data_IF_202190408483
#
_entry.id   IF_202190408483
#
_cell.length_a   1.000
_cell.length_b   1.000
_cell.length_c   1.000
_cell.angle_alpha   90.00
_cell.angle_beta   90.00
_cell.angle_gamma   90.00
#
_symmetry.space_group_name_H-M   'P 1'
#
loop_
_entity.id
_entity.type
_entity.pdbx_description
1 polymer ?
#
# COMPACT_ATOMS: atom_id res chain seq x y z
N UNK A 1 40.07 11.28 19.22
CA UNK A 1 38.85 10.49 19.37
C UNK A 1 38.32 10.76 17.98
N UNK A 2 38.56 10.25 17.09
CA UNK A 2 37.41 10.00 15.38
C UNK A 2 36.27 9.62 15.81
N UNK A 3 35.21 9.64 16.51
CA UNK A 3 33.79 8.81 16.00
C UNK A 3 33.82 8.44 14.81
N UNK A 4 33.80 7.40 14.46
CA UNK A 4 33.43 7.01 13.43
C UNK A 4 31.64 7.11 13.13
N UNK A 5 31.51 7.80 11.74
CA UNK A 5 29.77 8.20 12.16
C UNK A 5 29.55 6.57 11.42
N UNK A 6 28.98 5.87 12.78
CA UNK A 6 28.19 4.71 11.85
C UNK A 6 27.32 5.10 10.57
N UNK A 7 27.47 5.13 9.29
CA UNK A 7 26.96 5.42 8.34
C UNK A 7 25.18 4.58 8.24
N UNK A 8 24.46 5.13 9.01
CA UNK A 8 23.34 4.89 9.14
C UNK A 8 22.45 4.62 7.86
N UNK A 9 22.35 2.66 7.70
CA UNK A 9 21.49 2.89 6.12
C UNK A 9 20.72 3.79 5.58
N UNK A 10 20.14 3.83 4.66
CA UNK A 10 19.23 4.86 4.13
C UNK A 10 17.84 3.51 4.35
N UNK A 11 16.70 4.21 4.49
CA UNK A 11 15.10 3.22 4.97
C UNK A 11 14.42 3.53 3.70
N UNK A 12 14.11 2.57 3.03
CA UNK A 12 12.67 2.36 2.41
C UNK A 12 11.26 3.10 3.28
N UNK A 13 10.87 3.89 3.28
CA UNK A 13 9.54 4.25 4.12
C UNK A 13 8.39 3.94 2.77
N UNK A 14 7.99 3.05 3.85
CA UNK A 14 6.53 2.41 2.85
C UNK A 14 5.16 3.33 3.61
N UNK A 15 4.58 3.38 2.90
CA UNK A 15 2.79 4.11 3.38
C UNK A 15 2.16 3.25 2.61
N UNK A 16 1.56 2.02 3.44
CA UNK A 16 0.81 1.04 2.96
C UNK A 16 -0.85 0.09 3.59
N UNK A 17 -0.94 -0.15 2.86
CA UNK A 17 -2.24 -1.33 3.21
C UNK A 17 -1.92 -2.56 3.59
N UNK A 18 -2.99 -3.85 4.07
CA UNK A 18 -2.22 -5.09 4.41
C UNK A 18 -1.59 -5.78 3.46
N UNK A 19 -1.42 -5.23 2.07
CA UNK A 19 -0.78 -5.84 0.92
C UNK A 19 0.56 -6.08 0.78
N UNK A 20 0.87 -5.04 1.77
CA UNK A 20 2.92 -4.97 2.29
C UNK A 20 3.20 -6.05 3.04
N UNK A 21 2.29 -6.73 4.36
CA UNK A 21 2.32 -7.14 5.01
C UNK A 21 2.13 -8.69 5.37
N UNK A 22 0.84 -9.07 4.52
CA UNK A 22 0.41 -9.77 4.69
C UNK A 22 0.66 -11.10 3.81
N UNK A 23 1.10 -12.17 3.99
CA UNK A 23 1.45 -13.64 3.56
C UNK A 23 0.22 -14.28 2.60
N UNK A 24 0.86 -15.51 2.82
CA UNK A 24 -0.09 -16.66 1.85
C UNK A 24 -1.01 -17.06 3.30
N UNK A 25 -0.55 -16.93 4.75
CA UNK A 25 -1.47 -17.59 5.79
C UNK A 25 -2.14 -16.47 6.11
N UNK A 26 -1.41 -15.25 6.47
CA UNK A 26 -2.04 -14.25 6.93
C UNK A 26 -1.19 -12.86 7.63
N UNK A 27 -1.76 -12.20 8.21
CA UNK A 27 -0.35 -11.00 8.69
C UNK A 27 1.43 -11.19 9.05
N UNK A 28 1.61 -10.74 9.03
CA UNK A 28 2.92 -11.26 9.69
C UNK A 28 3.80 -9.60 10.16
N UNK A 29 4.76 -10.02 10.69
CA UNK A 29 5.48 -8.81 11.62
C UNK A 29 6.28 -8.14 10.12
N UNK A 30 5.85 -6.49 10.32
CA UNK A 30 6.52 -5.50 9.53
C UNK A 30 7.76 -5.50 9.15
N UNK A 31 8.56 -6.55 9.71
CA UNK A 31 10.26 -6.67 9.40
C UNK A 31 10.37 -8.14 8.62
N UNK A 32 9.02 -8.56 8.75
CA UNK A 32 9.64 -10.29 7.79
C UNK A 32 10.20 -10.33 7.18
N UNK A 33 11.34 -10.88 6.93
CA UNK A 33 12.02 -11.24 5.89
C UNK A 33 11.74 -11.53 4.18
N UNK A 34 10.41 -12.39 4.26
CA UNK A 34 10.06 -12.50 3.01
C UNK A 34 8.85 -11.54 2.27
N UNK A 35 8.41 -10.32 3.02
CA UNK A 35 7.62 -9.89 2.54
C UNK A 35 8.27 -8.39 1.22
N UNK A 36 7.50 -7.85 0.37
CA UNK A 36 8.27 -7.00 -0.35
C UNK A 36 8.95 -5.93 -0.13
N UNK A 37 8.48 -5.37 0.77
CA UNK A 37 9.01 -3.93 1.42
C UNK A 37 10.81 -4.94 2.39
N UNK A 38 10.69 -5.77 2.36
CA UNK A 38 12.10 -6.53 3.39
C UNK A 38 13.16 -6.91 1.97
N UNK A 39 12.06 -7.73 1.17
CA UNK A 39 12.87 -7.86 0.02
C UNK A 39 13.75 -6.95 -0.81
N UNK A 40 13.10 -5.86 -1.38
CA UNK A 40 13.30 -4.54 -1.76
C UNK A 40 14.64 -4.01 -1.12
N UNK A 41 14.50 -3.75 0.71
CA UNK A 41 15.57 -2.87 1.12
C UNK A 41 16.85 -3.89 1.37
N UNK A 42 16.36 -5.44 1.42
CA UNK A 42 17.84 -6.07 1.49
C UNK A 42 18.34 -6.01 0.25
N UNK A 43 17.98 -5.94 -0.86
CA UNK A 43 18.39 -5.74 -2.34
C UNK A 43 19.23 -4.62 -2.70
N UNK A 44 18.49 -3.30 -1.57
CA UNK A 44 19.49 -2.21 -1.42
C UNK A 44 20.47 -2.16 -0.38
N UNK A 45 20.68 -2.99 0.19
CA UNK A 45 21.38 -2.70 1.79
C UNK A 45 21.09 -1.53 2.65
N UNK A 46 19.38 -1.50 2.96
CA UNK A 46 18.55 -0.44 3.52
C UNK A 46 18.22 -1.01 4.53
N UNK A 47 17.36 -0.11 5.41
CA UNK A 47 16.24 -0.30 6.03
C UNK A 47 14.88 -0.26 5.80
N UNK A 48 13.96 -0.98 6.46
CA UNK A 48 12.78 -0.82 6.61
C UNK A 48 11.94 0.12 7.41
N UNK A 49 11.15 0.81 6.79
CA UNK A 49 9.88 1.69 8.25
C UNK A 49 8.41 1.25 6.93
N UNK A 50 7.95 0.09 7.89
CA UNK A 50 6.75 0.42 6.98
C UNK A 50 5.40 0.29 8.11
N UNK A 51 4.70 1.42 7.27
CA UNK A 51 3.66 2.05 8.17
C UNK A 51 2.29 1.27 7.65
N UNK A 52 1.57 0.69 7.75
CA UNK A 52 0.51 0.17 7.09
C UNK A 52 -0.12 -0.41 8.58
N UNK A 53 -1.58 -0.32 7.61
CA UNK A 53 -2.49 -1.34 8.14
C UNK A 53 -3.70 -1.88 7.38
N UNK A 54 -4.48 -3.13 7.99
CA UNK A 54 -5.52 -3.84 7.00
C UNK A 54 -6.52 -2.73 6.44
N UNK A 55 -6.87 -2.77 5.37
CA UNK A 55 -7.75 -2.02 4.73
C UNK A 55 -7.48 -0.06 5.02
N UNK A 56 -6.71 -0.33 4.78
CA UNK A 56 -6.08 1.59 4.67
C UNK A 56 -6.78 1.68 3.08
N UNK A 57 -6.86 3.29 2.45
CA UNK A 57 -7.11 3.76 1.82
C UNK A 57 -5.45 4.91 1.59
N UNK A 58 -6.32 5.64 0.96
CA UNK A 58 -5.27 7.09 0.62
C UNK A 58 -5.04 7.91 1.41
N UNK A 59 -6.24 8.30 1.88
CA UNK A 59 -7.43 9.04 3.55
C UNK A 59 -5.87 8.45 4.64
N UNK A 60 -6.29 7.33 4.73
CA UNK A 60 -5.82 6.91 5.93
C UNK A 60 -4.25 6.97 5.98
N UNK A 61 -3.28 6.36 4.63
CA UNK A 61 -2.11 7.01 4.16
C UNK A 61 -1.37 8.14 4.51
N UNK A 62 -3.25 9.00 4.27
CA UNK A 62 -1.94 10.85 4.32
C UNK A 62 -2.43 11.23 6.17
N UNK A 63 -3.58 10.83 6.69
CA UNK A 63 -3.36 10.66 8.05
C UNK A 63 -2.79 10.36 8.95
N UNK A 64 -1.98 9.29 8.38
CA UNK A 64 -0.62 8.37 8.80
C UNK A 64 0.79 9.32 8.57
N UNK A 65 0.47 10.14 7.72
CA UNK A 65 2.11 11.00 6.91
C UNK A 65 1.53 12.27 8.07
N UNK A 66 0.73 12.77 7.72
CA UNK A 66 0.35 13.26 8.99
C UNK A 66 0.45 13.95 10.39
N UNK A 67 0.76 12.45 10.75
CA UNK A 67 0.37 12.05 12.22
C UNK A 67 1.00 11.25 13.02
N UNK A 68 1.71 10.24 12.19
CA UNK A 68 2.51 8.93 12.88
C UNK A 68 3.81 9.20 12.81
N UNK A 69 4.41 9.74 14.00
CA UNK A 69 5.57 10.36 14.78
C UNK A 69 6.96 9.03 14.22
N UNK A 70 7.08 8.00 13.55
CA UNK A 70 7.53 6.93 12.84
C UNK A 70 7.52 7.19 11.09
N UNK A 71 7.07 7.93 10.86
CA UNK A 71 6.86 8.89 9.76
C UNK A 71 7.69 10.03 9.64
N UNK A 72 7.64 10.79 10.78
CA UNK A 72 8.04 11.83 10.70
C UNK A 72 10.03 11.50 11.13
N UNK A 73 10.18 10.36 11.68
CA UNK A 73 11.49 9.78 12.26
C UNK A 73 12.17 9.44 10.90
N UNK A 74 11.87 8.68 10.13
CA UNK A 74 12.19 7.94 9.04
C UNK A 74 12.39 8.97 7.78
N UNK A 75 11.81 9.98 7.60
CA UNK A 75 11.93 10.65 6.31
C UNK A 75 13.42 11.85 6.80
N UNK A 76 13.71 12.18 7.20
CA UNK A 76 15.31 12.65 7.21
C UNK A 76 16.38 11.60 6.72
N UNK A 77 15.97 9.93 7.09
CA UNK A 77 16.87 9.32 6.68
C UNK A 77 16.31 8.44 5.43
N UNK A 78 15.33 8.59 4.71
CA UNK A 78 14.57 7.96 3.61
C UNK A 78 15.10 8.02 2.44
N UNK A 79 16.01 6.84 1.70
CA UNK A 79 16.60 7.08 0.44
C UNK A 79 15.56 6.72 -0.66
N UNK A 80 14.11 6.43 -0.35
CA UNK A 80 12.87 6.60 -0.95
C UNK A 80 11.65 6.09 -0.45
N UNK A 81 10.64 6.91 -0.81
CA UNK A 81 9.16 6.79 -0.19
C UNK A 81 8.52 5.80 -1.14
N UNK A 82 7.92 4.86 -0.48
CA UNK A 82 6.68 4.05 -1.45
C UNK A 82 5.05 4.41 -1.07
N UNK A 83 4.26 4.90 -1.59
CA UNK A 83 3.04 5.18 -1.34
C UNK A 83 2.40 4.23 -2.13
N UNK A 84 2.12 3.07 -1.38
CA UNK A 84 1.71 1.64 -1.42
C UNK A 84 0.02 1.48 -1.34
N UNK A 85 -0.69 2.88 -1.54
CA UNK A 85 -2.62 2.23 -1.38
C UNK A 85 -2.80 2.79 -2.40
N UNK A 86 -4.57 2.69 -2.19
CA UNK A 86 -5.24 2.79 -3.88
C UNK A 86 -5.92 1.51 -3.76
N UNK A 87 -5.18 0.43 -3.09
CA UNK A 87 -5.94 -1.02 -3.68
C UNK A 87 -6.84 -1.51 -2.67
N UNK A 88 -7.66 -0.99 -1.63
CA UNK A 88 -8.68 -1.04 -1.27
C UNK A 88 -9.91 0.61 -1.78
N UNK A 89 -9.28 1.63 -1.91
CA UNK A 89 -9.77 2.99 -2.78
C UNK A 89 -11.17 2.08 -3.89
N UNK A 90 -10.70 1.08 -4.43
CA UNK A 90 -11.51 0.71 -5.91
C UNK A 90 -12.44 -0.13 -5.16
N UNK A 91 -12.20 -0.95 -3.97
CA UNK A 91 -12.83 -1.84 -4.09
C UNK A 91 -14.21 -1.34 -3.77
N UNK A 92 -15.47 -2.19 -3.89
CA UNK A 92 -16.66 -2.02 -3.98
C UNK A 92 -17.52 -1.90 -2.17
N UNK A 93 -17.95 -0.50 -2.05
CA UNK A 93 -18.02 -0.19 -0.68
C UNK A 93 -19.28 0.00 -0.11
N UNK A 94 -20.37 -0.72 -0.94
CA UNK A 94 -21.82 -0.40 -0.58
C UNK A 94 -22.24 -0.11 0.92
N UNK A 95 -21.49 -0.62 1.60
CA UNK A 95 -21.67 -0.81 2.82
C UNK A 95 -20.37 0.31 3.40
N UNK A 96 -20.63 1.61 4.00
CA UNK A 96 -19.62 2.76 4.33
C UNK A 96 -18.58 1.85 4.91
N UNK A 97 -17.14 1.74 4.83
CA UNK A 97 -15.82 0.83 5.71
C UNK A 97 -16.27 1.66 7.04
N UNK A 98 -16.30 2.73 7.35
CA UNK A 98 -16.85 3.58 9.15
C UNK A 98 -17.28 2.54 9.59
N UNK A 99 -18.74 2.26 8.76
CA UNK A 99 -19.69 0.95 9.87
C UNK A 99 -19.05 -0.23 9.39
N UNK A 100 -18.16 -0.79 8.94
CA UNK A 100 -17.11 -2.21 9.31
C UNK A 100 -16.58 -1.76 10.53
N UNK A 101 -15.35 -0.87 10.29
CA UNK A 101 -14.71 -0.39 11.38
C UNK A 101 -15.00 -0.06 12.62
N UNK A 102 -16.65 0.53 12.91
CA UNK A 102 -17.01 0.92 13.98
C UNK A 102 -17.55 -0.51 14.81
N UNK A 103 -18.05 -1.55 14.00
CA UNK A 103 -18.29 -3.22 14.37
C UNK A 103 -17.63 -3.26 16.12
N UNK A 104 -16.25 -2.96 16.02
CA UNK A 104 -15.74 -2.98 17.26
C UNK A 104 -15.86 -2.02 18.60
N UNK A 105 -16.39 -1.49 18.37
CA UNK A 105 -17.20 -0.45 19.21
C UNK A 105 -18.38 -1.20 19.79
N UNK A 106 -18.96 -1.59 18.78
CA UNK A 106 -20.16 -2.44 19.77
C UNK A 106 -20.40 -3.42 21.06
N UNK A 107 -20.43 -2.54 22.28
CA UNK A 107 -20.36 -3.31 23.14
C UNK A 107 -21.04 -4.36 23.70
N UNK A 108 -22.17 -4.92 23.49
CA UNK A 108 -22.67 -6.22 23.68
C UNK A 108 -21.80 -6.81 22.89
N UNK A 109 -21.27 -8.33 23.71
CA UNK A 109 -20.36 -9.06 22.44
C UNK A 109 -21.53 -10.26 22.23
N UNK A 110 -22.68 -10.36 21.54
CA UNK A 110 -23.61 -11.17 21.06
C UNK A 110 -24.18 -10.26 19.85
N UNK A 111 -24.20 -8.68 19.86
CA UNK A 111 -24.91 -7.52 19.55
C UNK A 111 -23.64 -7.94 18.44
N UNK A 112 -22.28 -7.34 18.62
CA UNK A 112 -21.19 -7.18 17.93
C UNK A 112 -21.11 -8.64 16.93
N UNK A 113 -21.43 -9.65 17.59
CA UNK A 113 -21.42 -10.74 16.73
C UNK A 113 -22.57 -10.72 15.28
N UNK A 114 -23.28 -10.39 15.63
CA UNK A 114 -24.63 -10.46 14.85
C UNK A 114 -24.61 -9.59 13.69
N UNK A 115 -23.61 -8.48 14.40
CA UNK A 115 -23.76 -7.30 13.27
C UNK A 115 -22.50 -7.97 12.55
N UNK A 116 -21.86 -8.19 12.75
CA UNK A 116 -20.65 -8.80 12.22
C UNK A 116 -21.29 -9.81 10.91
N UNK A 117 -21.94 -10.82 11.42
CA UNK A 117 -22.26 -11.75 10.58
C UNK A 117 -23.94 -11.27 9.55
N UNK A 118 -24.25 -10.22 9.94
CA UNK A 118 -24.91 -9.35 9.09
C UNK A 118 -24.34 -8.94 7.67
N UNK A 119 -23.35 -7.76 8.18
CA UNK A 119 -22.40 -7.75 7.52
C UNK A 119 -21.99 -8.52 6.76
N UNK A 120 -21.30 -9.41 6.93
CA UNK A 120 -20.63 -10.52 5.84
C UNK A 120 -21.47 -10.92 5.06
N UNK A 121 -22.84 -11.52 5.47
CA UNK A 121 -23.59 -11.84 4.81
C UNK A 121 -24.23 -10.51 3.59
N UNK A 122 -24.13 -9.37 3.59
CA UNK A 122 -24.66 -8.11 3.21
C UNK A 122 -23.31 -7.82 2.06
N UNK A 123 -22.12 -7.68 2.32
CA UNK A 123 -21.36 -7.28 1.65
C UNK A 123 -21.07 -7.95 0.38
N UNK A 124 -20.45 -9.09 0.22
CA UNK A 124 -20.82 -9.99 -0.98
C UNK A 124 -22.24 -9.59 -1.92
N UNK A 125 -23.30 -9.64 -1.11
CA UNK A 125 -24.25 -9.59 -2.41
C UNK A 125 -24.15 -7.77 -2.88
N UNK A 126 -23.86 -7.36 -1.73
CA UNK A 126 -24.34 -5.83 -2.32
C UNK A 126 -22.85 -5.59 -3.04
N UNK A 127 -22.01 -6.19 -2.61
CA UNK A 127 -20.30 -5.55 -3.79
C UNK A 127 -20.92 -5.80 -5.35
N UNK A 128 -21.61 -6.85 -5.60
CA UNK A 128 -21.81 -7.42 -7.15
C UNK A 128 -22.04 -5.55 -7.59
N UNK A 129 -23.16 -4.75 -6.89
CA UNK A 129 -23.15 -3.62 -7.80
C UNK A 129 -22.09 -2.51 -8.14
N UNK A 130 -20.98 -2.88 -7.47
CA UNK A 130 -19.39 -2.43 -8.08
C UNK A 130 -19.26 -0.84 -7.66
N UNK A 131 -20.57 -0.27 -6.91
CA UNK A 131 -20.26 1.37 -6.88
C UNK A 131 -21.63 1.05 -5.06
N UNK A 132 -21.03 2.32 -4.38
CA UNK A 132 -19.95 3.06 -4.58
C UNK A 132 -18.88 2.03 -4.02
N UNK A 133 -17.56 3.11 -4.52
CA UNK A 133 -16.20 2.66 -4.31
C UNK A 133 -15.76 2.74 -2.58
N UNK A 134 -14.67 2.06 -2.23
CA UNK A 134 -14.22 2.76 -0.67
C UNK A 134 -14.10 4.55 -0.75
N UNK A 135 -13.08 4.40 -2.05
CA UNK A 135 -12.65 6.20 -2.13
C UNK A 135 -12.72 6.35 -3.72
N UNK A 136 -13.38 7.28 -4.03
CA UNK A 136 -13.28 7.82 -5.04
C UNK A 136 -11.87 8.31 -5.57
N UNK A 137 -12.12 7.87 -7.13
CA UNK A 137 -10.22 8.28 -7.47
C UNK A 137 -9.95 9.69 -7.44
N UNK A 138 -11.23 10.48 -7.65
CA UNK A 138 -10.68 11.63 -7.23
C UNK A 138 -10.05 11.98 -6.27
N UNK A 139 -10.68 11.75 -5.17
CA UNK A 139 -10.27 11.86 -3.39
C UNK A 139 -8.88 11.25 -3.31
N UNK A 140 -9.02 9.55 -3.92
CA UNK A 140 -7.79 9.11 -3.82
C UNK A 140 -6.97 10.21 -4.48
N UNK A 141 -6.65 10.49 -5.59
CA UNK A 141 -5.51 11.55 -6.27
C UNK A 141 -5.20 13.31 -5.10
N UNK A 142 -6.00 13.21 -4.90
CA UNK A 142 -6.01 14.51 -3.72
C UNK A 142 -5.55 14.08 -2.25
N UNK A 143 -5.71 12.94 -1.83
CA UNK A 143 -4.50 12.99 -0.62
C UNK A 143 -3.46 12.00 -0.85
N UNK A 144 -3.44 11.14 -2.34
CA UNK A 144 -1.58 11.34 -2.79
C UNK A 144 -0.72 12.47 -3.31
N UNK A 145 -1.85 13.28 -3.17
CA UNK A 145 -1.08 14.74 -3.65
C UNK A 145 -0.78 15.04 -2.53
N UNK A 146 -1.47 15.61 -1.48
CA UNK A 146 -1.46 15.86 -0.60
C UNK A 146 0.07 15.06 0.50
N UNK A 147 0.28 13.96 0.47
CA UNK A 147 1.28 13.23 0.45
C UNK A 147 2.26 13.86 0.08
N UNK A 148 2.30 13.49 -1.47
CA UNK A 148 3.52 14.06 -2.32
C UNK A 148 3.75 15.45 -1.93
N UNK A 149 3.02 16.47 -1.77
CA UNK A 149 3.49 17.73 -1.77
C UNK A 149 4.14 18.03 -0.55
N UNK A 150 3.91 17.68 0.35
CA UNK A 150 4.32 17.63 1.77
C UNK A 150 5.89 16.71 1.57
N UNK A 151 5.97 16.09 1.32
CA UNK A 151 6.90 15.54 1.30
C UNK A 151 8.25 15.66 0.02
N UNK A 152 7.52 16.36 -0.84
CA UNK A 152 8.81 17.29 -2.04
C UNK A 152 9.09 18.37 -0.77
N UNK A 153 8.18 19.31 -0.27
CA UNK A 153 7.99 20.28 0.28
C UNK A 153 9.61 20.43 1.21
N UNK A 154 9.23 18.98 2.75
CA UNK A 154 10.35 18.75 3.04
C UNK A 154 12.30 18.14 2.51
N UNK A 155 11.73 17.36 1.63
CA UNK A 155 12.97 16.80 1.31
C UNK A 155 12.29 16.88 -0.56
N UNK A 156 13.23 18.16 -1.54
CA UNK A 156 12.31 17.65 -2.44
C UNK A 156 13.29 16.86 -3.82
N UNK A 157 14.12 16.40 -3.29
CA UNK A 157 14.89 15.37 -3.79
C UNK A 157 14.47 13.72 -3.19
N UNK A 158 13.81 13.49 -2.50
CA UNK A 158 13.51 12.14 -2.15
C UNK A 158 12.60 11.67 -3.25
N UNK A 159 13.24 10.41 -4.16
CA UNK A 159 12.13 9.77 -4.66
C UNK A 159 11.06 9.36 -4.26
N UNK A 160 9.68 9.63 -4.66
CA UNK A 160 8.45 8.61 -4.14
C UNK A 160 7.87 8.09 -5.45
N UNK A 161 7.76 6.77 -5.47
CA UNK A 161 6.75 5.87 -6.00
C UNK A 161 5.63 5.48 -5.36
N UNK A 162 4.54 5.67 -6.75
CA UNK A 162 3.40 5.37 -6.18
C UNK A 162 2.76 4.03 -6.91
N UNK A 163 2.19 3.52 -6.18
CA UNK A 163 1.48 2.28 -7.19
C UNK A 163 -0.21 2.51 -7.92
N UNK A 164 -0.15 1.25 -8.55
CA UNK A 164 -1.84 1.39 -8.95
C UNK A 164 -2.30 0.18 -8.44
N UNK A 165 -3.89 0.15 -7.61
CA UNK A 165 -4.17 -0.72 -7.24
C UNK A 165 -3.96 -2.29 -7.63
N UNK A 166 -4.12 -3.22 -7.17
CA UNK A 166 -3.96 -4.80 -7.33
C UNK A 166 -5.41 -5.17 -7.66
N UNK A 167 -5.28 -6.62 -7.94
CA UNK A 167 -6.41 -7.26 -8.87
C UNK A 167 -6.58 -8.16 -7.37
N UNK A 168 -8.09 -8.90 -7.24
CA UNK A 168 -7.82 -10.00 -6.11
C UNK A 168 -9.50 -10.83 -6.54
N UNK A 169 -9.03 -12.19 -6.01
CA UNK A 169 -10.45 -13.09 -6.46
C UNK A 169 -11.17 -13.38 -4.90
N UNK A 170 -10.81 -12.22 -4.31
CA UNK A 170 -11.85 -12.14 -3.10
C UNK A 170 -13.58 -12.28 -3.15
N UNK A 171 -13.96 -13.30 -2.72
CA UNK A 171 -15.38 -13.15 -2.35
C UNK A 171 -16.52 -12.40 -1.99
N UNK A 172 -15.87 -11.47 -1.03
CA UNK A 172 -16.03 -10.76 0.18
C UNK A 172 -16.31 -9.61 -1.27
N UNK A 173 -15.66 -9.21 -2.20
CA UNK A 173 -15.63 -8.34 -2.94
C UNK A 173 -16.82 -8.61 -4.24
N UNK A 174 -17.05 -9.85 -4.30
CA UNK A 174 -17.91 -10.31 -5.23
C UNK A 174 -17.51 -10.47 -6.54
N UNK A 175 -15.78 -10.68 -6.14
CA UNK A 175 -14.44 -10.50 -7.51
C UNK A 175 -14.86 -9.19 -8.32
N UNK A 176 -15.78 -8.41 -7.95
CA UNK A 176 -15.60 -7.24 -8.79
C UNK A 176 -14.41 -6.05 -8.86
N UNK A 177 -14.21 -5.67 -10.08
CA UNK A 177 -13.07 -4.59 -10.29
C UNK A 177 -13.58 -3.38 -10.94
N UNK A 178 -15.32 -2.68 -11.09
CA UNK A 178 -15.26 -2.00 -11.57
C UNK A 178 -14.81 -0.54 -11.45
N UNK A 179 -14.05 -0.60 -9.77
CA UNK A 179 -13.72 0.38 -9.57
C UNK A 179 -11.66 0.98 -9.86
N UNK A 180 -11.36 -0.18 -10.20
CA UNK A 180 -9.93 -0.37 -10.60
C UNK A 180 -9.52 0.64 -12.08
N UNK A 181 -10.28 0.55 -12.75
CA UNK A 181 -9.79 0.84 -14.17
C UNK A 181 -10.26 2.54 -13.79
N UNK A 182 -11.31 3.08 -13.37
CA UNK A 182 -11.01 4.32 -12.97
C UNK A 182 -10.24 5.34 -12.08
N UNK A 183 -9.19 4.22 -11.42
CA UNK A 183 -8.49 4.56 -10.57
C UNK A 183 -7.38 4.31 -10.53
N UNK A 184 -6.95 3.31 -11.81
CA UNK A 184 -5.84 3.03 -12.23
C UNK A 184 -5.51 5.08 -13.08
N UNK A 185 -6.31 5.05 -14.12
CA UNK A 185 -6.30 6.51 -14.93
C UNK A 185 -6.19 7.72 -14.03
N UNK A 186 -6.62 7.78 -13.36
CA UNK A 186 -6.83 9.10 -11.99
C UNK A 186 -5.63 8.94 -11.86
N UNK A 187 -4.75 8.06 -11.17
CA UNK A 187 -3.55 7.63 -10.44
C UNK A 187 -2.20 7.87 -11.74
N UNK A 188 -2.39 6.98 -12.57
CA UNK A 188 -1.61 7.13 -13.82
C UNK A 188 -1.08 8.69 -14.50
N UNK A 189 -2.53 9.49 -14.23
CA UNK A 189 -2.80 11.00 -14.64
C UNK A 189 -1.95 11.83 -13.93
N UNK A 190 -2.39 12.19 -12.86
CA UNK A 190 -1.40 12.55 -11.74
C UNK A 190 -0.40 12.23 -11.32
N UNK A 191 0.34 11.08 -11.58
CA UNK A 191 1.51 10.41 -11.53
C UNK A 191 2.78 10.88 -12.86
N UNK A 192 2.26 11.27 -13.34
CA UNK A 192 2.40 11.49 -14.79
C UNK A 192 2.54 13.41 -14.68
N UNK A 193 1.66 13.75 -14.10
CA UNK A 193 2.02 15.58 -14.11
C UNK A 193 2.92 15.91 -13.08
N UNK A 194 3.26 15.27 -12.14
CA UNK A 194 4.48 15.11 -11.34
C UNK A 194 5.64 14.35 -11.65
N UNK A 195 6.46 13.61 -12.67
CA UNK A 195 6.64 12.75 -13.15
C UNK A 195 7.44 11.37 -11.94
N UNK A 196 6.26 11.01 -11.23
CA UNK A 196 6.71 9.85 -10.58
C UNK A 196 6.89 8.68 -11.19
N UNK A 197 7.57 7.90 -10.68
CA UNK A 197 7.65 6.57 -11.49
C UNK A 197 6.32 5.83 -10.42
N UNK A 198 6.10 4.67 -11.43
CA UNK A 198 4.70 3.95 -10.93
C UNK A 198 4.62 2.63 -11.10
N UNK A 199 3.98 1.79 -10.25
CA UNK A 199 4.52 0.46 -10.13
C UNK A 199 2.95 -0.34 -10.05
N UNK A 200 2.76 -1.01 -11.17
CA UNK A 200 1.33 -1.57 -11.48
C UNK A 200 1.46 -2.58 -10.43
N UNK A 201 0.93 -3.12 -9.22
CA UNK A 201 0.45 -4.19 -8.46
C UNK A 201 -0.10 -5.08 -8.94
N UNK A 202 -1.59 -4.49 -9.64
CA UNK A 202 -2.38 -5.60 -10.58
C UNK A 202 -1.89 -6.49 -11.67
N UNK A 203 -0.69 -5.67 -12.45
CA UNK A 203 -0.19 -6.40 -12.93
C UNK A 203 0.88 -7.55 -12.70
N UNK A 204 1.61 -6.71 -11.55
CA UNK A 204 2.79 -8.13 -10.77
C UNK A 204 2.27 -9.14 -10.29
N UNK A 205 0.98 -8.83 -9.35
CA UNK A 205 0.48 -10.15 -8.65
C UNK A 205 -0.53 -10.51 -9.25
N UNK A 206 -0.87 -10.51 -11.08
CA UNK A 206 -1.95 -11.49 -11.34
C UNK A 206 -1.95 -12.91 -11.39
N UNK A 207 -0.86 -13.15 -11.76
CA UNK A 207 -0.93 -15.15 -11.72
C UNK A 207 -0.64 -15.54 -10.24
N UNK A 208 -0.21 -14.84 -9.81
CA UNK A 208 0.16 -15.52 -8.18
C UNK A 208 -1.96 -15.40 -7.72
N UNK A 209 -2.57 -14.08 -7.79
CA UNK A 209 -3.91 -14.06 -6.68
C UNK A 209 -4.60 -15.18 -7.73
N UNK A 210 -4.71 -15.55 -8.65
CA UNK A 210 -5.08 -16.29 -9.11
C UNK A 210 -4.90 -17.88 -9.54
N UNK A 211 -3.57 -18.45 -8.34
CA UNK A 211 -3.37 -19.10 -8.36
C UNK A 211 -3.72 -19.97 -6.84
N UNK A 212 -3.20 -21.42 -6.60
CA UNK A 212 -3.64 -22.33 -4.95
C UNK A 212 -2.69 -21.40 -4.22
N UNK A 213 -1.45 -20.76 -4.63
CA UNK A 213 -0.46 -20.22 -3.63
C UNK A 213 -1.09 -19.03 -2.73
N UNK A 214 -1.96 -18.40 -3.43
CA UNK A 214 -2.52 -16.98 -3.06
C UNK A 214 -3.52 -17.29 -1.29
N UNK A 215 -2.85 -15.88 -0.93
CA UNK A 215 -3.79 -16.09 0.30
C UNK A 215 -5.38 -17.02 0.18
N UNK A 216 -6.14 -17.63 1.28
CA UNK A 216 -7.49 -18.03 0.42
C UNK A 216 -8.10 -17.27 1.25
N UNK A 217 -8.44 -15.50 1.59
CA UNK A 217 -9.14 -14.98 1.30
C UNK A 217 -9.33 -13.95 -0.16
N UNK A 218 -8.58 -14.45 -0.95
CA UNK A 218 -8.39 -13.87 -2.15
C UNK A 218 -8.03 -12.72 -2.37
N UNK A 219 -7.34 -11.60 -1.68
CA UNK A 219 -6.74 -10.52 -1.12
C UNK A 219 -5.51 -10.63 -1.56
N UNK A 220 -4.69 -11.17 -0.53
CA UNK A 220 -3.43 -11.39 -0.45
C UNK A 220 -2.79 -12.35 -0.90
N UNK A 221 -1.61 -11.69 -1.41
CA UNK A 221 -0.66 -12.55 -2.28
C UNK A 221 0.16 -13.91 -1.68
N UNK A 222 0.33 -15.26 -2.37
CA UNK A 222 1.58 -15.57 -2.02
C UNK A 222 2.75 -15.58 -2.29
N UNK A 223 4.02 -15.56 -2.03
CA UNK A 223 5.31 -15.45 -2.01
C UNK A 223 6.18 -15.02 -2.97
N UNK A 224 5.25 -15.69 -4.73
CA UNK A 224 5.88 -15.24 -5.29
C UNK A 224 5.37 -13.72 -5.73
N UNK A 225 4.01 -13.52 -5.25
CA UNK A 225 3.57 -12.35 -5.66
C UNK A 225 3.94 -11.17 -5.00
N UNK A 226 4.91 -11.34 -3.67
CA UNK A 226 5.98 -10.94 -3.23
C UNK A 226 7.19 -10.42 -3.81
N UNK A 227 7.57 -11.20 -4.63
CA UNK A 227 9.05 -11.23 -4.91
C UNK A 227 8.72 -10.57 -6.07
N UNK A 228 7.28 -10.86 -7.18
CA UNK A 228 7.27 -9.97 -8.31
C UNK A 228 6.97 -8.79 -8.02
N UNK A 229 6.21 -8.11 -7.05
CA UNK A 229 6.47 -6.59 -6.46
C UNK A 229 7.09 -5.96 -6.33
N UNK A 230 8.32 -6.54 -5.33
CA UNK A 230 9.66 -6.46 -5.30
C UNK A 230 10.83 -6.28 -6.33
N UNK A 231 10.57 -7.15 -7.26
CA UNK A 231 11.46 -7.03 -8.36
C UNK A 231 10.75 -5.70 -9.46
N UNK A 232 9.70 -5.37 -9.36
CA UNK A 232 9.28 -4.84 -9.91
C UNK A 232 9.45 -2.91 -9.29
N UNK A 233 9.24 -2.53 -8.06
CA UNK A 233 9.70 -1.41 -7.15
C UNK A 233 10.92 -1.56 -6.80
N UNK A 234 11.90 -2.36 -7.32
CA UNK A 234 13.83 -2.26 -7.46
C UNK A 234 13.83 -1.76 -8.92
N UNK A 235 12.81 -2.24 -9.89
CA UNK A 235 13.54 -1.45 -11.46
C UNK A 235 13.12 -0.02 -11.00
N UNK A 236 11.28 0.38 -10.50
CA UNK A 236 11.21 2.08 -10.22
C UNK A 236 12.50 2.48 -9.31
N UNK A 237 12.82 1.84 -8.25
CA UNK A 237 13.55 2.42 -7.77
C UNK A 237 15.15 2.92 -8.04
N UNK A 238 15.88 1.71 -8.54
CA UNK A 238 17.04 1.89 -8.70
C UNK A 238 17.84 3.09 -9.63
N UNK A 239 16.77 3.53 -10.58
CA UNK A 239 17.14 4.48 -11.39
C UNK A 239 17.16 5.71 -10.62
N UNK A 240 16.15 6.22 -9.65
CA UNK A 240 16.49 7.21 -8.80
C UNK A 240 17.61 7.42 -8.01
N UNK A 241 17.64 6.38 -7.29
CA UNK A 241 19.01 6.41 -6.32
C UNK A 241 20.59 6.68 -6.95
N UNK A 242 20.53 5.59 -8.02
CA UNK A 242 22.09 5.65 -8.37
C UNK A 242 22.13 7.01 -9.45
N UNK A 243 21.86 7.80 -9.78
CA UNK A 243 21.80 9.23 -10.30
C UNK A 243 22.94 10.08 -9.11
N UNK A 244 22.68 9.60 -7.75
CA UNK A 244 23.28 10.46 -6.89
C UNK A 244 24.43 9.86 -6.14
N UNK A 245 25.13 8.71 -6.79
CA UNK A 245 26.75 8.29 -6.39
C UNK A 245 26.81 9.55 -6.99
N UNK A 246 28.00 10.60 -6.22
CA UNK A 246 29.17 11.39 -6.95
C UNK A 246 29.83 10.67 -7.45
N UNK A 247 29.97 11.21 -8.55
CA UNK A 247 31.41 10.62 -9.44
C UNK A 247 32.67 11.61 -9.34
N UNK A 248 33.03 10.81 -7.98
CA UNK A 248 34.57 11.40 -7.34
C UNK A 248 35.11 9.93 -7.13
N UNK A 249 35.76 8.76 -7.73
CA UNK A 249 37.09 8.46 -7.90
C UNK A 249 38.22 9.51 -7.83
#
# INVERSE_FOLDING_TARGET
MSSSSTDSKPVLLVLADSLAYYGPEGGLPADHGRIWPSLVAAELGWDVELVARIGWTCRDAYWAAIGDPRVWAAVPRAGAVVIATGGMDSLPSPLPTALREQIRYVRPPALRRQVRSVYGWLQPRLSRLGRPVALPPRLSVEYLEQIRAALSHLRPELPIIATLPAVHNCASYARVHVGREPAVRATTAWARAHDLPVVDLGAAVRDNIFSPDANPDGIHWGWAGHERVAAAMLAAIRPRVSMREPLWQ
#
